data_IF_474764876644
#
_entry.id   IF_474764876644
#
_cell.length_a   1.000
_cell.length_b   1.000
_cell.length_c   1.000
_cell.angle_alpha   90.00
_cell.angle_beta   90.00
_cell.angle_gamma   90.00
#
_symmetry.space_group_name_H-M   'P 1'
#
loop_
_entity.id
_entity.type
_entity.pdbx_description
1 polymer ?
#
# COMPACT_ATOMS: atom_id res chain seq x y z
N UNK A 1 66.92 29.42 -7.95
CA UNK A 1 66.32 29.07 -7.02
C UNK A 1 64.91 28.52 -6.54
N UNK A 2 64.96 27.65 -5.94
CA UNK A 2 63.87 26.62 -5.77
C UNK A 2 62.66 27.18 -4.29
N UNK A 3 61.88 27.57 -4.64
CA UNK A 3 61.19 28.34 -3.60
C UNK A 3 60.53 26.90 -2.53
N UNK A 4 60.81 26.68 -0.94
CA UNK A 4 60.51 26.26 -0.03
C UNK A 4 58.84 26.32 0.58
N UNK A 5 58.41 25.27 0.61
CA UNK A 5 56.41 25.49 0.39
C UNK A 5 56.56 25.12 1.80
N UNK A 6 56.20 25.99 2.75
CA UNK A 6 56.00 25.47 4.50
C UNK A 6 54.57 24.81 4.63
N UNK A 7 54.18 23.46 5.37
CA UNK A 7 53.21 22.86 5.30
C UNK A 7 52.14 23.35 5.90
N UNK A 8 51.05 23.57 5.48
CA UNK A 8 49.86 24.29 6.37
C UNK A 8 49.04 22.84 7.20
N UNK A 9 49.10 22.86 8.26
CA UNK A 9 48.71 22.36 9.44
C UNK A 9 47.13 21.75 9.18
N UNK A 10 46.28 21.05 8.76
CA UNK A 10 44.78 20.51 9.16
C UNK A 10 44.25 20.64 10.00
N UNK A 11 43.14 21.38 9.93
CA UNK A 11 42.69 21.61 11.14
C UNK A 11 41.98 20.42 11.86
N UNK A 12 42.32 20.27 13.17
CA UNK A 12 41.51 19.14 14.31
C UNK A 12 40.19 18.95 14.34
N UNK A 13 39.23 17.41 13.94
CA UNK A 13 37.84 17.53 13.79
C UNK A 13 37.84 16.80 15.64
N UNK A 14 36.98 18.15 15.67
CA UNK A 14 36.54 17.55 16.88
C UNK A 14 35.26 16.78 16.98
N UNK A 15 35.65 15.45 18.09
CA UNK A 15 35.07 14.30 18.18
C UNK A 15 33.56 14.68 18.84
N UNK A 16 32.54 15.14 18.21
CA UNK A 16 31.20 14.86 18.82
C UNK A 16 30.97 14.07 19.50
N UNK A 17 30.13 13.99 20.60
CA UNK A 17 29.92 13.40 22.10
C UNK A 17 28.47 12.55 21.54
N UNK A 18 28.21 11.25 21.40
CA UNK A 18 26.40 10.35 20.86
C UNK A 18 26.10 10.99 21.91
N UNK A 19 24.25 11.50 21.67
CA UNK A 19 23.14 11.96 22.23
C UNK A 19 23.20 10.54 23.31
N UNK A 20 23.35 10.72 24.57
CA UNK A 20 22.46 9.98 25.04
C UNK A 20 21.11 9.61 24.89
N UNK A 21 20.60 8.33 25.51
CA UNK A 21 20.01 7.54 25.19
C UNK A 21 18.58 8.19 26.30
N UNK A 22 17.57 8.03 25.59
CA UNK A 22 16.58 8.61 26.65
C UNK A 22 16.46 6.93 28.13
N UNK A 23 16.36 7.61 29.39
CA UNK A 23 16.09 6.52 30.04
C UNK A 23 14.24 5.80 30.03
N UNK A 24 14.22 4.69 29.72
CA UNK A 24 12.68 4.22 30.52
C UNK A 24 12.13 4.30 31.59
N UNK A 25 11.00 4.86 31.50
CA UNK A 25 9.93 5.22 32.54
C UNK A 25 9.96 3.50 33.63
N UNK A 26 10.21 3.60 34.62
CA UNK A 26 9.86 2.87 35.71
C UNK A 26 8.03 2.87 35.84
N UNK A 27 7.24 2.54 35.21
CA UNK A 27 5.89 2.70 35.57
C UNK A 27 5.16 1.70 37.09
N UNK A 28 5.03 2.14 38.06
CA UNK A 28 4.77 1.55 39.20
C UNK A 28 3.85 0.67 38.77
N UNK A 29 3.18 -0.27 39.06
CA UNK A 29 1.75 -1.09 38.79
C UNK A 29 0.75 -0.03 40.00
N UNK A 30 -0.54 0.04 39.50
CA UNK A 30 -1.34 0.73 39.73
C UNK A 30 -2.08 -1.02 40.12
N UNK A 31 -2.27 -1.08 41.84
CA UNK A 31 -3.07 -2.12 42.08
C UNK A 31 -4.60 -1.96 41.50
N UNK A 32 -5.47 -2.98 40.93
CA UNK A 32 -6.25 -2.99 40.35
C UNK A 32 -7.72 -3.01 41.96
N UNK A 33 -8.77 -1.92 41.65
CA UNK A 33 -9.59 -2.04 42.77
C UNK A 33 -10.42 -3.41 42.52
N UNK A 34 -10.76 -3.72 44.14
CA UNK A 34 -11.19 -5.05 44.06
C UNK A 34 -12.92 -5.10 43.62
N UNK A 35 -13.48 -6.03 42.71
CA UNK A 35 -14.48 -5.98 42.34
C UNK A 35 -15.62 -6.31 43.72
N UNK A 36 -16.54 -5.45 43.60
CA UNK A 36 -17.98 -5.84 44.29
C UNK A 36 -18.65 -6.94 44.64
N UNK A 37 -18.51 -7.80 45.23
CA UNK A 37 -19.12 -9.05 45.67
C UNK A 37 -20.48 -8.80 45.94
N UNK A 38 -21.12 -9.35 45.24
CA UNK A 38 -22.47 -9.02 45.13
C UNK A 38 -23.02 -10.38 46.33
N UNK A 39 -24.23 -9.43 47.10
CA UNK A 39 -25.10 -10.08 48.19
C UNK A 39 -26.41 -10.64 47.45
N UNK A 40 -26.51 -12.23 47.14
CA UNK A 40 -27.72 -12.31 46.97
C UNK A 40 -28.64 -12.31 47.60
N UNK A 41 -30.17 -11.59 47.12
CA UNK A 41 -30.93 -11.06 47.98
C UNK A 41 -32.14 -12.43 47.16
N UNK A 42 -32.39 -12.90 48.73
CA UNK A 42 -33.33 -14.05 48.20
C UNK A 42 -34.91 -13.40 47.93
N UNK A 43 -35.21 -13.31 45.97
CA UNK A 43 -36.40 -12.66 45.93
C UNK A 43 -37.40 -13.87 46.37
N UNK A 44 -38.97 -13.71 46.97
CA UNK A 44 -40.09 -14.72 47.39
C UNK A 44 -40.45 -15.21 45.86
N UNK A 45 -40.92 -16.41 45.90
CA UNK A 45 -41.47 -17.35 44.73
C UNK A 45 -42.87 -16.42 44.57
N UNK A 46 -42.69 -15.85 43.29
CA UNK A 46 -44.39 -15.64 42.66
C UNK A 46 -45.18 -16.87 42.31
N UNK A 47 -46.47 -16.57 41.94
CA UNK A 47 -46.95 -17.80 41.29
C UNK A 47 -46.55 -18.04 40.00
N UNK A 48 -46.64 -19.25 39.92
CA UNK A 48 -46.04 -20.11 38.40
C UNK A 48 -47.23 -19.59 37.39
N UNK A 49 -46.64 -18.66 36.37
CA UNK A 49 -47.37 -18.20 35.17
C UNK A 49 -46.80 -19.16 33.77
N UNK A 50 -47.72 -20.19 33.52
CA UNK A 50 -47.54 -20.74 31.89
C UNK A 50 -47.28 -20.76 31.77
N UNK A 51 -45.82 -20.80 30.84
CA UNK A 51 -45.22 -20.62 29.51
C UNK A 51 -46.40 -20.66 28.35
N UNK A 52 -46.87 -19.47 27.78
CA UNK A 52 -47.75 -19.31 26.84
C UNK A 52 -46.34 -19.63 25.68
N UNK A 53 -46.75 -20.47 24.56
CA UNK A 53 -45.67 -20.28 23.57
C UNK A 53 -45.78 -19.39 22.76
N UNK A 54 -45.43 -18.29 22.57
CA UNK A 54 -45.00 -17.34 21.30
C UNK A 54 -44.31 -17.62 20.55
N UNK A 55 -44.79 -18.60 19.49
CA UNK A 55 -44.17 -18.55 18.68
C UNK A 55 -43.62 -17.86 17.49
N UNK A 56 -43.47 -16.53 17.28
CA UNK A 56 -43.01 -15.73 16.94
C UNK A 56 -41.59 -15.24 17.26
N UNK A 57 -40.73 -15.83 17.12
CA UNK A 57 -39.19 -15.60 17.12
C UNK A 57 -39.15 -14.67 15.08
N UNK A 58 -38.84 -13.10 15.21
CA UNK A 58 -38.22 -12.74 14.13
C UNK A 58 -37.47 -13.97 12.77
N UNK A 59 -37.26 -14.67 12.64
CA UNK A 59 -36.78 -15.47 11.36
C UNK A 59 -35.38 -13.83 10.85
N UNK A 60 -35.09 -13.12 11.68
CA UNK A 60 -33.26 -13.11 10.73
C UNK A 60 -33.09 -13.01 9.48
N UNK A 61 -34.01 -12.25 8.78
CA UNK A 61 -33.31 -12.17 6.90
C UNK A 61 -31.89 -12.21 6.95
N UNK A 62 -31.51 -12.94 6.16
CA UNK A 62 -29.96 -13.02 5.71
C UNK A 62 -29.75 -11.96 5.27
N UNK A 63 -28.87 -10.81 5.79
CA UNK A 63 -28.56 -9.67 5.19
C UNK A 63 -27.71 -10.33 3.96
N UNK A 64 -27.59 -9.80 3.19
CA UNK A 64 -27.02 -9.98 2.19
C UNK A 64 -25.13 -9.52 2.49
N UNK A 65 -24.55 -10.49 1.69
CA UNK A 65 -23.15 -10.22 1.82
C UNK A 65 -22.88 -9.18 0.97
N UNK A 66 -22.03 -8.38 1.69
CA UNK A 66 -21.56 -7.25 0.51
C UNK A 66 -20.45 -7.96 -0.25
N UNK A 67 -20.45 -7.15 -1.64
CA UNK A 67 -19.87 -7.42 -2.73
C UNK A 67 -18.51 -6.31 -3.17
N UNK A 68 -18.20 -6.87 -4.28
CA UNK A 68 -17.14 -5.82 -5.28
C UNK A 68 -17.52 -5.34 -5.85
N UNK A 69 -17.15 -4.14 -6.40
CA UNK A 69 -18.28 -3.04 -7.23
C UNK A 69 -17.88 -3.89 -8.61
N UNK A 70 -19.16 -3.60 -9.66
CA UNK A 70 -19.46 -4.29 -10.55
C UNK A 70 -18.25 -3.90 -11.66
N UNK A 71 -17.59 -5.08 -12.41
CA UNK A 71 -16.60 -5.00 -13.15
C UNK A 71 -15.96 -6.30 -14.08
N UNK A 72 -15.51 -6.38 -14.91
CA UNK A 72 -14.54 -7.47 -15.54
C UNK A 72 -13.43 -7.64 -14.83
N UNK A 73 -12.64 -8.90 -14.93
CA UNK A 73 -11.30 -9.10 -14.91
C UNK A 73 -10.82 -8.49 -16.17
N UNK A 74 -9.04 -7.49 -15.88
CA UNK A 74 -8.63 -7.19 -17.46
C UNK A 74 -8.40 -8.89 -17.88
N UNK A 75 -8.43 -9.01 -19.44
CA UNK A 75 -8.15 -10.20 -20.43
C UNK A 75 -6.20 -10.59 -19.77
N UNK A 76 -5.97 -11.89 -19.69
CA UNK A 76 -4.67 -11.94 -19.40
C UNK A 76 -4.47 -13.12 -20.42
N UNK A 77 -3.59 -13.10 -21.47
CA UNK A 77 -2.73 -14.00 -22.36
C UNK A 77 -2.06 -15.26 -21.90
N UNK A 78 -1.33 -15.30 -20.65
CA UNK A 78 -0.60 -16.12 -20.12
C UNK A 78 -1.29 -16.34 -18.59
N UNK A 79 -2.05 -17.88 -18.48
CA UNK A 79 -3.01 -18.26 -17.61
C UNK A 79 -2.32 -18.75 -15.99
N UNK A 80 -1.00 -18.60 -16.31
CA UNK A 80 -0.14 -18.37 -15.07
C UNK A 80 -0.03 -17.44 -14.56
N UNK A 81 -0.53 -16.10 -15.05
CA UNK A 81 -0.28 -14.93 -14.05
C UNK A 81 -2.38 -13.78 -14.19
N UNK A 82 -2.10 -13.22 -12.97
CA UNK A 82 -3.35 -12.39 -12.58
C UNK A 82 -3.48 -11.31 -13.71
N UNK A 83 -2.40 -10.99 -14.14
CA UNK A 83 -2.16 -9.46 -15.08
C UNK A 83 -0.46 -9.59 -15.22
N UNK A 84 -0.77 -9.29 -16.56
CA UNK A 84 0.24 -9.23 -17.54
C UNK A 84 0.23 -7.42 -18.41
N UNK A 85 1.35 -6.39 -18.00
CA UNK A 85 1.22 -5.32 -18.70
C UNK A 85 2.95 -5.44 -19.55
N UNK A 86 2.88 -5.51 -20.75
CA UNK A 86 4.22 -5.69 -21.93
C UNK A 86 4.06 -4.08 -22.37
N UNK A 87 2.97 -3.36 -22.47
CA UNK A 87 2.57 -2.60 -23.78
C UNK A 87 2.70 -2.73 -25.28
N UNK A 88 2.95 -4.07 -25.77
CA UNK A 88 3.88 -4.44 -26.63
C UNK A 88 2.59 -3.87 -27.85
N UNK A 89 1.21 -3.92 -27.42
CA UNK A 89 0.09 -3.16 -28.12
C UNK A 89 0.19 -2.06 -28.75
N UNK A 90 1.18 -0.96 -27.96
CA UNK A 90 1.28 0.27 -28.36
C UNK A 90 0.20 0.96 -27.50
N UNK A 91 -0.78 0.41 -26.79
CA UNK A 91 -1.40 0.99 -25.52
C UNK A 91 -1.52 0.74 -24.28
N UNK A 92 -2.53 2.00 -23.48
CA UNK A 92 -1.79 1.60 -21.88
C UNK A 92 -2.15 0.50 -21.20
N UNK A 93 -3.01 -0.42 -21.90
CA UNK A 93 -3.59 -1.42 -21.29
C UNK A 93 -3.81 -1.52 -20.01
N UNK A 94 -5.44 -0.76 -19.86
CA UNK A 94 -5.89 -0.24 -18.87
C UNK A 94 -5.55 0.51 -17.62
N UNK A 95 -4.18 0.61 -17.82
CA UNK A 95 -3.87 2.01 -16.85
C UNK A 95 -3.56 3.30 -16.82
N UNK A 96 -4.51 3.71 -15.88
CA UNK A 96 -5.13 5.24 -15.55
C UNK A 96 -4.31 6.27 -14.97
N UNK A 97 -4.36 7.50 -15.14
CA UNK A 97 -3.74 7.95 -14.03
C UNK A 97 -3.83 8.33 -12.82
N UNK A 98 -3.41 8.08 -11.53
CA UNK A 98 -4.24 8.64 -10.26
C UNK A 98 -4.89 9.50 -10.24
N UNK A 99 -4.06 11.16 -10.25
CA UNK A 99 -4.88 12.12 -10.25
C UNK A 99 -5.42 12.32 -11.38
N UNK A 100 -5.30 11.76 -12.81
CA UNK A 100 -6.30 12.58 -13.92
C UNK A 100 -5.56 13.55 -14.42
N UNK A 101 -4.45 13.84 -13.79
CA UNK A 101 -3.33 14.98 -14.38
C UNK A 101 -2.24 14.50 -15.35
N UNK A 102 -1.55 13.63 -15.09
CA UNK A 102 -0.50 12.73 -15.56
C UNK A 102 -0.71 12.43 -16.89
N UNK A 103 0.01 12.31 -17.72
CA UNK A 103 0.34 11.87 -19.16
C UNK A 103 0.68 10.70 -18.98
N UNK A 104 0.04 9.37 -19.66
CA UNK A 104 0.40 8.28 -19.95
C UNK A 104 0.75 7.94 -21.24
N UNK A 105 1.85 7.98 -21.57
CA UNK A 105 2.64 7.74 -23.29
C UNK A 105 3.26 6.35 -23.57
N UNK A 106 2.75 5.35 -24.08
CA UNK A 106 4.00 4.35 -24.51
C UNK A 106 4.61 4.70 -25.39
N UNK A 107 6.05 4.31 -25.04
CA UNK A 107 7.42 5.20 -25.44
C UNK A 107 8.02 4.12 -25.83
N UNK A 108 8.97 3.61 -26.86
CA UNK A 108 10.47 2.73 -27.51
C UNK A 108 11.19 2.79 -25.68
N UNK A 109 12.16 1.76 -25.58
CA UNK A 109 12.90 1.54 -24.85
C UNK A 109 12.48 0.92 -23.34
N UNK A 110 11.72 0.19 -23.38
CA UNK A 110 11.39 -1.23 -22.76
C UNK A 110 12.72 -2.07 -21.75
N UNK A 111 12.22 -2.41 -20.76
CA UNK A 111 13.27 -3.41 -19.93
C UNK A 111 13.64 -4.63 -20.88
N UNK A 112 13.16 -5.44 -21.43
CA UNK A 112 13.38 -6.48 -22.22
C UNK A 112 12.54 -6.59 -23.50
N UNK A 113 11.81 -5.81 -23.52
CA UNK A 113 10.66 -5.68 -24.85
C UNK A 113 11.01 -3.90 -25.49
N UNK A 114 10.35 -4.08 -26.30
CA UNK A 114 10.82 -2.66 -27.42
C UNK A 114 9.99 -1.41 -26.47
N UNK A 115 8.80 -1.70 -25.88
CA UNK A 115 8.10 -0.10 -25.53
C UNK A 115 8.25 -0.35 -23.77
N UNK A 116 7.62 0.67 -23.26
CA UNK A 116 7.36 1.26 -22.12
C UNK A 116 6.09 2.27 -21.60
N UNK A 117 5.60 2.00 -20.64
CA UNK A 117 4.94 3.27 -20.49
C UNK A 117 5.51 4.43 -19.53
N UNK A 118 5.38 5.21 -20.27
CA UNK A 118 6.06 6.92 -19.79
C UNK A 118 5.01 7.64 -18.70
N UNK A 119 5.37 8.21 -17.79
CA UNK A 119 4.29 9.34 -16.90
C UNK A 119 4.97 10.12 -17.11
N UNK A 120 3.88 11.06 -17.20
CA UNK A 120 4.33 12.73 -17.73
C UNK A 120 3.56 13.37 -17.32
N UNK A 121 4.03 15.06 -16.82
CA UNK A 121 3.25 15.94 -16.24
C UNK A 121 3.03 15.94 -14.79
N UNK A 122 3.30 15.12 -14.01
CA UNK A 122 3.20 14.73 -12.63
C UNK A 122 3.04 16.25 -12.08
N UNK A 123 1.70 16.46 -11.31
CA UNK A 123 2.09 17.96 -10.39
C UNK A 123 2.19 17.63 -8.99
N UNK A 124 1.54 16.00 -8.47
CA UNK A 124 1.93 15.79 -7.01
C UNK A 124 2.53 14.48 -6.81
N UNK A 125 3.58 14.63 -6.06
CA UNK A 125 4.38 13.38 -5.61
C UNK A 125 3.62 11.96 -5.22
N UNK A 126 2.25 11.80 -4.92
CA UNK A 126 1.90 10.58 -5.42
C UNK A 126 0.94 10.13 -6.58
N UNK A 127 1.41 11.39 -7.53
CA UNK A 127 0.34 11.12 -8.76
C UNK A 127 0.99 10.02 -9.54
N UNK A 128 0.18 9.19 -10.49
CA UNK A 128 1.47 8.21 -11.14
C UNK A 128 0.62 6.97 -12.12
N UNK A 129 1.14 5.84 -12.19
CA UNK A 129 0.19 4.93 -12.81
C UNK A 129 -0.37 3.96 -12.14
N UNK A 130 -1.62 4.00 -12.58
CA UNK A 130 -2.38 3.33 -11.57
C UNK A 130 -3.39 2.25 -12.32
N UNK A 131 -3.74 0.95 -11.78
CA UNK A 131 -4.22 -0.04 -12.90
C UNK A 131 -5.44 -0.56 -11.61
N UNK A 132 -6.60 -0.91 -11.86
CA UNK A 132 -7.80 -1.33 -11.12
C UNK A 132 -7.86 -2.96 -11.54
N UNK A 133 -7.14 -3.64 -10.14
CA UNK A 133 -7.01 -5.03 -10.32
C UNK A 133 -8.12 -6.02 -9.16
N UNK A 134 -9.23 -5.08 -8.96
CA UNK A 134 -10.30 -5.69 -7.90
C UNK A 134 -11.03 -6.91 -8.55
N UNK A 135 -10.79 -7.67 -9.77
CA UNK A 135 -11.26 -9.04 -10.67
C UNK A 135 -10.45 -9.36 -11.22
N UNK A 136 -8.97 -9.19 -11.11
CA UNK A 136 -8.22 -9.56 -11.04
C UNK A 136 -7.19 -10.26 -10.35
N UNK A 137 -7.51 -10.60 -8.73
CA UNK A 137 -7.22 -11.35 -7.85
C UNK A 137 -7.96 -11.61 -7.18
N UNK A 138 -7.95 -12.50 -5.75
CA UNK A 138 -8.50 -13.23 -5.21
C UNK A 138 -7.99 -12.55 -4.03
N UNK A 139 -9.27 -12.54 -2.96
CA UNK A 139 -8.85 -11.69 -1.69
C UNK A 139 -8.05 -13.05 -0.99
N UNK A 140 -7.33 -12.42 0.00
CA UNK A 140 -6.11 -13.21 0.86
C UNK A 140 -5.51 -14.21 -0.11
N UNK A 141 -5.38 -14.08 -1.40
CA UNK A 141 -4.42 -15.22 -2.03
C UNK A 141 -3.04 -14.25 -2.11
N UNK A 142 -2.16 -15.05 -2.11
CA UNK A 142 -0.67 -14.75 -2.28
C UNK A 142 -0.25 -14.27 -3.56
N UNK A 143 0.36 -13.39 -4.42
CA UNK A 143 1.05 -13.11 -5.55
C UNK A 143 2.25 -12.81 -5.58
N UNK A 144 2.73 -12.88 -6.69
CA UNK A 144 4.33 -12.09 -6.74
C UNK A 144 4.13 -11.25 -7.55
N UNK A 145 4.45 -10.18 -7.34
CA UNK A 145 4.24 -8.74 -8.37
C UNK A 145 5.70 -8.38 -8.60
N UNK A 146 6.03 -8.27 -9.69
CA UNK A 146 6.99 -8.07 -10.38
C UNK A 146 7.28 -7.26 -11.68
N UNK A 147 7.80 -5.86 -11.51
CA UNK A 147 7.78 -4.52 -12.28
C UNK A 147 9.39 -4.46 -12.45
N UNK A 148 9.31 -3.56 -13.42
CA UNK A 148 10.51 -2.10 -13.68
C UNK A 148 10.18 -1.40 -13.66
N UNK A 149 10.90 -0.43 -13.16
CA UNK A 149 10.64 0.88 -12.94
C UNK A 149 12.23 1.57 -13.14
N UNK A 150 11.96 2.90 -14.50
CA UNK A 150 13.19 3.69 -14.70
C UNK A 150 12.81 5.18 -14.17
N UNK A 151 13.55 6.38 -13.74
CA UNK A 151 13.27 7.57 -13.80
C UNK A 151 14.72 8.20 -14.75
N UNK A 152 14.78 9.44 -14.79
CA UNK A 152 16.01 10.46 -15.83
C UNK A 152 15.51 11.64 -15.09
N UNK A 153 15.68 11.85 -13.74
CA UNK A 153 15.61 13.23 -13.24
C UNK A 153 17.42 13.39 -12.53
N UNK A 154 18.03 12.41 -13.12
CA UNK A 154 19.33 13.18 -12.42
C UNK A 154 19.92 12.55 -11.24
N UNK A 155 19.07 12.11 -10.63
CA UNK A 155 19.61 11.63 -9.04
C UNK A 155 18.62 10.52 -8.51
N UNK A 156 19.01 9.82 -7.50
CA UNK A 156 18.32 8.55 -6.74
C UNK A 156 17.00 9.08 -6.53
N UNK A 157 16.14 8.06 -7.00
CA UNK A 157 14.93 8.96 -6.51
C UNK A 157 14.05 7.48 -5.88
N UNK A 158 13.06 7.64 -4.99
CA UNK A 158 12.31 6.19 -4.79
C UNK A 158 11.13 6.18 -5.18
N UNK A 159 11.02 5.16 -5.54
CA UNK A 159 10.11 5.00 -6.04
C UNK A 159 8.90 3.84 -5.02
N UNK A 160 7.74 4.17 -5.37
CA UNK A 160 6.74 3.22 -4.30
C UNK A 160 5.90 2.14 -5.13
N UNK A 161 6.01 1.22 -4.78
CA UNK A 161 4.77 0.44 -5.29
C UNK A 161 3.57 0.05 -4.29
N UNK A 162 2.16 0.78 -4.58
CA UNK A 162 1.52 0.64 -3.43
C UNK A 162 0.33 0.02 -3.86
N UNK A 163 -0.23 -0.28 -2.81
CA UNK A 163 -2.06 -1.01 -2.93
C UNK A 163 -2.80 0.44 -2.48
N UNK A 164 -3.90 0.56 -3.34
CA UNK A 164 -4.73 1.30 -3.22
C UNK A 164 -5.83 0.68 -2.59
N UNK A 165 -6.45 0.13 -1.87
CA UNK A 165 -7.86 -0.28 -1.30
C UNK A 165 -9.32 1.27 -0.93
N UNK A 166 -10.20 0.63 -1.13
CA UNK A 166 -11.68 0.93 -0.71
C UNK A 166 -12.45 -0.46 -0.42
N UNK A 167 -12.72 -0.25 1.44
CA UNK A 167 -13.73 -0.99 1.68
C UNK A 167 -15.29 -1.01 1.56
N UNK A 168 -15.81 -1.87 1.99
CA UNK A 168 -17.56 -1.89 1.97
C UNK A 168 -18.38 -0.91 2.25
N UNK A 169 -17.61 0.16 3.41
CA UNK A 169 -18.20 1.17 3.92
C UNK A 169 -17.86 2.79 3.01
N UNK A 170 -17.01 2.42 1.78
CA UNK A 170 -16.36 3.08 1.14
C UNK A 170 -14.98 4.10 1.90
N UNK A 171 -14.30 3.41 2.73
CA UNK A 171 -13.21 4.06 3.68
C UNK A 171 -12.02 3.62 2.55
N UNK A 172 -11.29 4.09 2.47
CA UNK A 172 -9.62 4.04 1.76
C UNK A 172 -8.81 4.21 2.14
N UNK A 173 -8.11 2.93 1.88
CA UNK A 173 -6.31 2.48 2.78
C UNK A 173 -5.31 2.63 1.46
N UNK A 174 -4.23 3.18 2.20
CA UNK A 174 -2.95 2.92 1.16
C UNK A 174 -2.06 1.96 1.51
N UNK A 175 -1.49 1.26 0.96
CA UNK A 175 -0.72 0.19 1.90
C UNK A 175 0.69 0.29 1.05
N UNK A 176 1.72 0.73 0.93
CA UNK A 176 3.16 -0.16 0.90
C UNK A 176 3.19 -1.48 0.61
N UNK A 177 2.98 -1.70 -0.99
CA UNK A 177 4.28 -3.04 -1.16
C UNK A 177 5.92 -3.37 -1.29
N UNK A 178 6.36 -2.28 -1.54
CA UNK A 178 7.76 -1.93 -1.65
C UNK A 178 8.16 -0.90 -2.11
N UNK A 179 9.09 -0.37 -1.80
CA UNK A 179 10.13 0.62 -2.25
C UNK A 179 11.24 0.07 -2.64
N UNK A 180 11.42 0.85 -3.91
CA UNK A 180 12.61 1.26 -4.86
C UNK A 180 13.83 1.70 -4.48
N UNK A 181 15.07 1.76 -4.55
CA UNK A 181 15.75 3.48 -5.39
C UNK A 181 15.69 2.71 -6.37
N UNK A 182 15.38 3.61 -7.34
CA UNK A 182 15.70 4.13 -9.04
C UNK A 182 16.98 4.98 -9.23
N UNK A 183 18.20 4.11 -9.36
CA UNK A 183 19.36 5.11 -10.15
C UNK A 183 18.44 5.87 -11.33
N UNK A 184 19.45 7.24 -11.01
CA UNK A 184 19.26 7.69 -12.69
C UNK A 184 19.23 6.80 -13.91
N UNK A 185 18.49 6.87 -14.95
CA UNK A 185 18.56 6.26 -16.05
C UNK A 185 18.64 4.60 -16.33
N UNK A 186 18.20 4.00 -15.18
CA UNK A 186 18.80 2.82 -14.53
C UNK A 186 17.11 2.20 -14.48
N UNK A 187 16.93 1.03 -15.34
CA UNK A 187 16.02 0.44 -15.02
C UNK A 187 16.43 -0.51 -13.47
N UNK A 188 15.56 -0.31 -12.39
CA UNK A 188 15.70 -1.28 -11.04
C UNK A 188 14.30 -2.39 -11.02
N UNK A 189 14.20 -3.58 -10.72
CA UNK A 189 13.26 -4.10 -10.31
C UNK A 189 12.72 -3.97 -9.27
N UNK A 190 10.98 -3.82 -9.11
CA UNK A 190 10.59 -4.52 -8.19
C UNK A 190 9.91 -5.92 -7.81
N UNK A 191 10.42 -5.89 -6.81
CA UNK A 191 9.80 -7.71 -6.88
C UNK A 191 9.68 -7.76 -5.33
N UNK A 192 8.33 -8.62 -5.30
CA UNK A 192 7.30 -8.59 -4.10
C UNK A 192 6.74 -9.48 -4.06
N UNK A 193 6.62 -10.21 -2.56
CA UNK A 193 5.52 -11.24 -2.32
C UNK A 193 4.45 -10.74 -1.26
N UNK A 194 3.17 -10.26 -2.07
CA UNK A 194 2.25 -10.05 -1.09
C UNK A 194 0.78 -10.99 -0.24
N UNK A 195 0.83 -11.02 0.29
CA UNK A 195 -1.32 -11.07 0.13
C UNK A 195 -2.26 -9.72 -0.15
N UNK A 196 -3.17 -10.53 -1.24
CA UNK A 196 -4.31 -9.50 -1.78
C UNK A 196 -5.16 -9.21 -0.03
N UNK A 197 -5.68 -8.29 -0.10
CA UNK A 197 -6.29 -7.58 1.06
C UNK A 197 -7.64 -7.91 0.74
N UNK A 198 -8.40 -8.59 1.74
CA UNK A 198 -9.82 -8.77 1.67
C UNK A 198 -10.68 -7.95 2.16
N UNK A 199 -11.97 -8.37 1.82
CA UNK A 199 -13.12 -7.18 2.46
C UNK A 199 -13.22 -5.99 1.48
N UNK A 200 -12.39 -5.51 0.66
CA UNK A 200 -12.62 -4.84 -0.13
C UNK A 200 -13.75 -4.58 -1.37
N UNK A 201 -14.21 -3.83 -1.83
CA UNK A 201 -14.83 -3.49 -2.59
C UNK A 201 -13.92 -3.28 -4.00
N UNK A 202 -13.10 -2.27 -3.43
CA UNK A 202 -11.86 -1.75 -4.77
C UNK A 202 -10.59 -2.29 -4.40
N UNK A 203 -9.93 -2.51 -5.10
CA UNK A 203 -8.42 -2.65 -5.28
C UNK A 203 -7.52 -2.55 -6.32
N UNK A 204 -6.75 -1.09 -6.60
CA UNK A 204 -5.72 -1.05 -7.26
C UNK A 204 -4.40 -1.20 -7.15
N UNK A 205 -3.71 -1.47 -7.92
CA UNK A 205 -2.18 -1.54 -7.63
C UNK A 205 -1.84 -0.12 -8.43
N UNK A 206 -0.59 0.94 -7.60
CA UNK A 206 -0.49 2.06 -8.30
C UNK A 206 1.47 2.05 -7.87
N UNK A 207 1.76 2.76 -8.66
CA UNK A 207 3.41 3.41 -8.49
C UNK A 207 2.98 5.01 -8.11
N UNK A 208 4.24 5.26 -7.49
CA UNK A 208 4.24 6.87 -7.00
C UNK A 208 5.97 7.24 -7.03
N UNK A 209 6.54 8.17 -7.19
CA UNK A 209 7.56 8.74 -6.66
C UNK A 209 7.51 9.43 -5.62
N UNK A 210 7.61 9.64 -4.20
CA UNK A 210 7.19 9.65 -2.80
C UNK A 210 7.98 11.15 -2.68
N UNK A 211 7.55 12.50 -2.34
CA UNK A 211 8.25 13.53 -2.18
C UNK A 211 9.26 14.55 -3.58
N UNK A 212 8.90 13.44 -4.82
CA UNK A 212 9.25 13.97 -5.92
C UNK A 212 8.11 14.18 -6.94
N UNK A 213 7.45 15.23 -7.72
CA UNK A 213 6.83 15.43 -9.05
C UNK A 213 7.61 15.18 -10.34
N UNK A 214 8.27 14.37 -10.26
CA UNK A 214 9.28 14.13 -11.86
C UNK A 214 8.53 12.80 -12.38
N UNK A 215 8.61 13.36 -13.75
CA UNK A 215 8.60 12.01 -14.53
C UNK A 215 9.42 10.93 -14.58
N UNK A 216 8.59 9.39 -14.88
CA UNK A 216 9.46 8.23 -14.69
C UNK A 216 8.42 7.46 -15.46
#
# INVERSE_FOLDING_TARGET
GKPTGTPTQKPGTSAATPPQKPGTPTGTPTTEPAEPTATATNEPAGPAVTPTADTDEPTATPTAEPTKVPGTPIPVTDPTKALLLDFEDGTNQYVTGRQGEEELTVVEGGYNDNYCLKVSNRVKNWAGPMIDITHNVTDFTTYKIEAYVKQTTGSNKTINCMWESMDYAGAMAYTTVQNVVAPNATWTKVDATVVAPGDVSKLSLYFEMANYSNDF
#
